data_IF_811934233987
#
_entry.id   IF_811934233987
#
_cell.length_a   1.000
_cell.length_b   1.000
_cell.length_c   1.000
_cell.angle_alpha   90.00
_cell.angle_beta   90.00
_cell.angle_gamma   90.00
#
_symmetry.space_group_name_H-M   'P 1'
#
loop_
_entity.id
_entity.type
_entity.pdbx_description
1 polymer ?
#
# COMPACT_ATOMS: atom_id res chain seq x y z
N UNK A 1 30.91 -11.62 -46.32
CA UNK A 1 30.62 -10.08 -45.74
C UNK A 1 29.74 -9.69 -45.47
N UNK A 2 28.17 -10.37 -45.19
CA UNK A 2 27.25 -10.26 -45.50
C UNK A 2 26.30 -9.81 -43.91
N UNK A 3 26.46 -10.36 -43.44
CA UNK A 3 25.89 -10.01 -42.01
C UNK A 3 25.83 -8.97 -41.18
N UNK A 4 26.65 -7.52 -41.60
CA UNK A 4 26.87 -6.31 -41.17
C UNK A 4 25.12 -5.05 -41.26
N UNK A 5 24.67 -5.37 -42.64
CA UNK A 5 23.54 -5.10 -43.66
C UNK A 5 22.52 -5.01 -42.63
N UNK A 6 22.15 -6.76 -42.20
CA UNK A 6 20.73 -6.98 -41.69
C UNK A 6 21.23 -6.29 -39.78
N UNK A 7 22.26 -6.65 -39.65
CA UNK A 7 22.08 -6.08 -37.95
C UNK A 7 21.73 -5.08 -38.43
N UNK A 8 22.47 -3.90 -38.75
CA UNK A 8 22.24 -2.58 -38.90
C UNK A 8 20.82 -2.26 -39.20
N UNK A 9 20.21 -2.83 -39.94
CA UNK A 9 18.50 -2.58 -40.31
C UNK A 9 17.95 -2.71 -39.13
N UNK A 10 17.93 -4.00 -38.36
CA UNK A 10 17.41 -4.22 -37.22
C UNK A 10 18.13 -3.62 -36.16
N UNK A 11 18.78 -2.69 -35.99
CA UNK A 11 18.99 -1.84 -35.50
C UNK A 11 18.29 -0.37 -35.64
N UNK A 12 18.61 -0.27 -37.10
CA UNK A 12 17.86 1.16 -37.47
C UNK A 12 16.23 0.92 -37.04
N UNK A 13 15.63 -0.21 -37.47
CA UNK A 13 14.15 -0.34 -37.11
C UNK A 13 13.65 -0.44 -35.67
N UNK A 14 14.79 -0.50 -34.83
CA UNK A 14 14.62 -0.18 -33.25
C UNK A 14 14.76 0.75 -32.93
N UNK A 15 15.77 1.34 -33.21
CA UNK A 15 16.04 2.98 -33.02
C UNK A 15 15.04 3.62 -33.42
N UNK A 16 14.38 3.85 -35.02
CA UNK A 16 13.06 4.50 -35.00
C UNK A 16 11.82 4.20 -34.29
N UNK A 17 11.57 2.74 -34.06
CA UNK A 17 10.19 2.43 -33.37
C UNK A 17 10.61 3.25 -31.72
N UNK A 18 11.46 2.98 -31.17
CA UNK A 18 12.20 3.89 -29.96
C UNK A 18 12.24 5.66 -29.84
N UNK A 19 11.62 5.86 -31.48
CA UNK A 19 11.96 7.59 -31.26
C UNK A 19 12.74 8.35 -30.95
N UNK A 20 14.07 7.25 -31.39
CA UNK A 20 15.05 8.34 -30.94
C UNK A 20 16.07 9.92 -31.05
N UNK A 21 15.20 10.63 -31.67
CA UNK A 21 14.92 12.13 -32.13
C UNK A 21 14.25 12.64 -31.11
N UNK A 22 13.43 12.10 -30.64
CA UNK A 22 12.42 12.50 -29.60
C UNK A 22 12.76 12.07 -27.93
N UNK A 23 13.82 11.24 -28.10
CA UNK A 23 14.52 10.70 -26.47
C UNK A 23 14.59 11.42 -25.82
N UNK A 24 15.69 12.23 -25.75
CA UNK A 24 16.10 13.34 -25.17
C UNK A 24 15.53 14.51 -24.96
N UNK A 25 14.32 14.66 -25.35
CA UNK A 25 12.95 15.57 -25.27
C UNK A 25 12.43 15.05 -23.90
N UNK A 26 11.65 13.70 -24.46
CA UNK A 26 10.71 13.12 -23.24
C UNK A 26 11.95 12.74 -22.07
N UNK A 27 12.92 12.77 -22.00
CA UNK A 27 13.88 12.49 -20.94
C UNK A 27 13.80 13.87 -20.14
N UNK A 28 14.30 14.95 -20.62
CA UNK A 28 14.28 16.19 -20.28
C UNK A 28 13.01 16.83 -19.55
N UNK A 29 12.07 16.62 -20.45
CA UNK A 29 10.16 16.68 -19.78
C UNK A 29 10.34 15.76 -18.54
N UNK A 30 10.60 14.33 -18.30
CA UNK A 30 10.59 13.44 -17.10
C UNK A 30 11.41 14.28 -15.99
N UNK A 31 12.74 14.52 -16.60
CA UNK A 31 13.58 15.15 -15.41
C UNK A 31 12.72 16.38 -15.23
N UNK A 32 12.43 16.84 -15.74
CA UNK A 32 11.95 18.82 -15.29
C UNK A 32 10.79 18.35 -14.09
N UNK A 33 9.41 17.81 -14.38
CA UNK A 33 8.66 17.11 -13.67
C UNK A 33 9.04 16.61 -12.78
N UNK A 34 10.34 15.93 -12.24
CA UNK A 34 11.14 15.65 -10.72
C UNK A 34 11.61 16.68 -9.95
N UNK A 35 11.99 17.96 -11.12
CA UNK A 35 12.53 18.94 -10.29
C UNK A 35 14.28 19.52 -10.73
N UNK A 36 14.26 18.87 -11.82
CA UNK A 36 15.55 18.90 -12.60
C UNK A 36 15.89 20.15 -13.67
N UNK A 37 16.66 21.36 -13.39
CA UNK A 37 16.61 22.62 -14.19
C UNK A 37 17.57 22.36 -15.23
N UNK A 38 17.79 22.52 -16.31
CA UNK A 38 18.65 22.71 -17.29
C UNK A 38 20.16 22.45 -16.96
N UNK A 39 20.36 22.65 -16.25
CA UNK A 39 22.15 23.27 -15.66
C UNK A 39 21.85 21.56 -15.11
N UNK A 40 20.95 20.97 -14.12
CA UNK A 40 21.25 20.14 -13.37
C UNK A 40 21.05 19.03 -14.43
N UNK A 41 19.87 18.70 -15.30
CA UNK A 41 20.54 17.78 -16.46
C UNK A 41 21.69 17.68 -17.09
N UNK A 42 22.61 18.78 -17.57
CA UNK A 42 23.89 18.89 -17.44
C UNK A 42 25.12 17.97 -16.81
N UNK A 43 24.47 18.28 -15.50
CA UNK A 43 25.86 17.60 -14.38
C UNK A 43 25.95 15.95 -14.21
N UNK A 44 26.75 15.92 -13.91
CA UNK A 44 27.72 14.54 -13.89
C UNK A 44 26.77 13.79 -12.67
N UNK A 45 26.22 12.91 -12.89
CA UNK A 45 25.18 11.72 -11.79
C UNK A 45 25.95 11.24 -10.41
N UNK A 46 27.50 11.49 -10.58
CA UNK A 46 28.26 11.43 -9.30
C UNK A 46 27.95 12.48 -8.34
N UNK A 47 27.70 14.00 -8.49
CA UNK A 47 27.73 15.26 -8.39
C UNK A 47 26.13 15.27 -7.47
N UNK A 48 25.26 14.41 -7.43
CA UNK A 48 24.23 14.35 -6.96
C UNK A 48 23.91 14.08 -5.32
N UNK A 49 22.92 13.97 -4.53
CA UNK A 49 22.77 13.52 -3.67
C UNK A 49 22.17 12.26 -3.15
N UNK A 50 22.15 11.47 -2.23
CA UNK A 50 21.46 9.82 -2.47
C UNK A 50 19.86 10.14 -3.19
N UNK A 51 19.16 11.44 -2.77
CA UNK A 51 17.84 11.78 -3.11
C UNK A 51 17.90 12.15 -4.36
N UNK A 52 18.39 12.74 -4.98
CA UNK A 52 18.74 13.60 -6.19
C UNK A 52 18.84 11.98 -7.21
N UNK A 53 20.01 10.90 -7.04
CA UNK A 53 20.15 10.15 -7.22
C UNK A 53 18.83 8.63 -7.47
N UNK A 54 18.40 9.05 -6.21
CA UNK A 54 16.84 8.53 -6.37
C UNK A 54 15.89 9.07 -7.38
N UNK A 55 15.61 10.27 -7.68
CA UNK A 55 14.89 10.80 -8.50
C UNK A 55 15.44 10.37 -10.18
N UNK A 56 16.85 10.55 -10.30
CA UNK A 56 17.38 10.04 -11.51
C UNK A 56 17.14 8.82 -12.07
N UNK A 57 17.09 7.51 -11.14
CA UNK A 57 17.04 6.57 -11.28
C UNK A 57 15.18 5.94 -11.44
N UNK A 58 14.50 7.10 -10.97
CA UNK A 58 12.77 7.09 -10.88
C UNK A 58 12.55 7.61 -12.45
N UNK A 59 13.58 8.44 -13.09
CA UNK A 59 13.43 9.06 -14.19
C UNK A 59 13.53 8.46 -15.42
N UNK A 60 14.66 7.34 -14.79
CA UNK A 60 14.89 6.30 -15.86
C UNK A 60 14.12 5.24 -15.76
N UNK A 61 13.16 4.96 -14.82
CA UNK A 61 12.17 3.91 -14.86
C UNK A 61 10.75 3.98 -15.84
N UNK A 62 10.51 5.36 -15.57
CA UNK A 62 9.78 6.39 -16.28
C UNK A 62 9.74 6.28 -17.23
N UNK A 63 10.57 6.72 -18.13
CA UNK A 63 11.37 6.85 -19.60
C UNK A 63 11.27 5.64 -19.93
N UNK A 64 11.63 4.63 -19.40
CA UNK A 64 11.78 2.92 -19.57
C UNK A 64 10.42 2.35 -20.72
N UNK A 65 9.33 3.47 -19.72
CA UNK A 65 8.00 2.64 -20.20
C UNK A 65 7.90 1.35 -19.84
N UNK A 66 7.82 -0.14 -18.64
CA UNK A 66 8.27 -0.99 -18.89
C UNK A 66 6.66 -1.70 -18.73
N UNK A 67 6.39 -2.99 -19.13
CA UNK A 67 5.17 -3.82 -19.11
C UNK A 67 4.61 -3.62 -17.77
N UNK A 68 5.30 -3.67 -16.42
CA UNK A 68 5.06 -3.71 -15.63
C UNK A 68 6.57 -2.61 -14.43
N UNK A 69 5.85 -2.23 -13.52
CA UNK A 69 6.70 -0.81 -13.14
C UNK A 69 6.31 -1.29 -11.76
N UNK A 70 7.17 -1.36 -10.98
CA UNK A 70 7.14 -1.44 -9.32
C UNK A 70 7.86 -0.28 -8.57
N UNK A 71 7.47 0.56 -7.86
CA UNK A 71 7.55 1.63 -7.22
C UNK A 71 7.49 1.22 -5.65
N UNK A 72 8.63 1.42 -4.73
CA UNK A 72 8.79 1.36 -3.56
C UNK A 72 8.96 2.67 -2.61
N UNK A 73 8.20 3.50 -2.23
CA UNK A 73 8.31 4.48 -1.47
C UNK A 73 8.31 5.66 -2.50
N UNK A 74 7.73 5.86 -3.54
CA UNK A 74 8.53 6.97 -4.75
C UNK A 74 8.63 8.41 -4.43
N UNK A 75 7.83 8.91 -3.25
CA UNK A 75 7.23 10.06 -3.24
C UNK A 75 7.84 10.66 -1.60
N UNK A 76 8.72 9.48 -1.01
CA UNK A 76 9.73 9.90 0.16
C UNK A 76 10.92 11.03 -0.07
N UNK A 77 11.22 10.87 -1.43
CA UNK A 77 12.79 12.66 -1.73
C UNK A 77 12.23 13.22 -2.60
N UNK A 78 10.95 13.60 -2.98
CA UNK A 78 10.00 13.98 -3.47
C UNK A 78 9.80 15.21 -2.92
N UNK A 79 9.52 16.89 -3.51
CA UNK A 79 9.11 17.70 -3.14
C UNK A 79 7.77 17.67 -3.67
N UNK A 80 7.26 18.53 -3.20
CA UNK A 80 5.25 18.72 -3.40
C UNK A 80 4.79 18.75 -4.82
N UNK A 81 6.06 20.04 -5.70
CA UNK A 81 5.61 19.49 -7.03
C UNK A 81 5.95 18.65 -7.64
N UNK A 82 7.30 17.80 -7.34
CA UNK A 82 7.29 16.53 -8.46
C UNK A 82 6.50 15.81 -7.75
N UNK A 83 5.58 15.62 -6.53
CA UNK A 83 5.06 14.49 -6.04
C UNK A 83 3.59 14.61 -6.96
N UNK A 84 2.61 15.63 -7.32
CA UNK A 84 2.16 15.70 -7.75
C UNK A 84 2.13 16.04 -9.15
N UNK A 85 3.12 15.57 -10.04
CA UNK A 85 3.96 15.56 -11.16
C UNK A 85 3.85 14.70 -11.17
N UNK A 86 4.49 13.25 -10.80
CA UNK A 86 4.90 11.73 -10.57
C UNK A 86 3.18 11.11 -10.26
N UNK A 87 2.60 11.99 -9.49
CA UNK A 87 0.77 10.99 -9.43
C UNK A 87 0.26 11.49 -10.76
N UNK A 88 0.10 12.59 -11.43
CA UNK A 88 -0.33 12.89 -12.52
C UNK A 88 0.03 11.95 -13.72
N UNK A 89 1.38 11.40 -13.88
CA UNK A 89 1.67 10.98 -14.53
C UNK A 89 1.69 9.24 -14.16
N UNK A 90 1.57 9.19 -13.23
CA UNK A 90 1.12 7.43 -13.17
C UNK A 90 -0.71 7.30 -13.64
N UNK A 91 -0.68 8.40 -13.29
CA UNK A 91 -2.61 8.34 -13.21
C UNK A 91 -3.30 7.62 -14.54
N UNK A 92 -1.86 8.54 -15.53
CA UNK A 92 -2.05 8.25 -17.21
C UNK A 92 -1.22 7.01 -17.52
N UNK A 93 -0.50 6.08 -16.42
CA UNK A 93 0.18 4.65 -17.02
C UNK A 93 -0.78 3.76 -17.28
N UNK A 94 -0.71 3.17 -18.42
CA UNK A 94 -1.81 2.58 -19.38
C UNK A 94 -1.15 1.40 -19.18
N UNK A 95 -0.15 1.16 -18.64
CA UNK A 95 0.78 -0.52 -18.06
C UNK A 95 0.43 -1.26 -16.66
N UNK A 96 0.67 -1.87 -16.58
CA UNK A 96 0.78 -2.45 -14.86
C UNK A 96 1.54 -1.78 -13.62
N UNK A 97 1.17 -1.32 -12.73
CA UNK A 97 1.88 -0.60 -12.02
C UNK A 97 1.54 -0.86 -10.50
N UNK A 98 2.52 -1.31 -9.96
CA UNK A 98 2.25 -1.71 -8.42
C UNK A 98 3.19 -0.86 -7.57
N UNK A 99 2.71 0.23 -6.53
CA UNK A 99 3.61 1.02 -5.64
C UNK A 99 3.28 0.59 -4.17
N UNK A 100 4.17 0.68 -3.66
CA UNK A 100 4.21 0.61 -2.05
C UNK A 100 4.34 2.31 -1.87
N UNK A 101 3.33 2.61 -0.71
CA UNK A 101 3.32 3.91 -0.54
C UNK A 101 2.39 4.00 0.92
N UNK A 102 2.95 4.90 1.77
CA UNK A 102 2.14 5.51 3.20
C UNK A 102 1.13 7.04 3.08
N UNK A 103 1.59 7.25 1.41
CA UNK A 103 0.19 8.49 1.34
C UNK A 103 -1.00 7.83 0.69
N UNK A 104 -1.92 8.51 1.68
CA UNK A 104 -3.11 8.18 1.36
C UNK A 104 -3.64 8.55 0.04
N UNK A 105 -3.25 10.48 0.07
CA UNK A 105 -3.84 11.10 -1.35
C UNK A 105 -3.29 10.41 -2.60
N UNK A 106 -2.01 9.61 -2.72
CA UNK A 106 -1.29 9.31 -3.82
C UNK A 106 -1.91 8.24 -4.45
N UNK A 107 -1.78 7.03 -2.87
CA UNK A 107 -2.89 6.14 -3.64
C UNK A 107 -4.15 6.30 -4.27
N UNK A 108 -5.08 7.38 -3.58
CA UNK A 108 -5.85 7.58 -4.29
C UNK A 108 -6.45 7.95 -5.90
N UNK A 109 -5.26 8.76 -5.74
CA UNK A 109 -5.05 9.60 -7.29
C UNK A 109 -4.73 8.64 -8.42
N UNK A 110 -3.65 7.33 -7.85
CA UNK A 110 -3.41 6.67 -8.83
C UNK A 110 -3.81 5.52 -8.28
N UNK A 111 -4.10 4.57 -8.01
CA UNK A 111 -4.18 3.32 -7.89
C UNK A 111 -5.81 2.55 -7.56
N UNK A 112 -5.70 2.06 -8.41
CA UNK A 112 -7.12 0.97 -9.06
C UNK A 112 -7.87 0.27 -7.78
N UNK A 113 -7.00 -0.25 -7.44
CA UNK A 113 -7.22 -1.33 -6.37
C UNK A 113 -6.11 -1.05 -5.23
N UNK A 114 -6.05 -1.90 -4.12
CA UNK A 114 -5.53 -1.96 -3.11
C UNK A 114 -4.52 -3.07 -2.54
N UNK A 115 -3.48 -3.55 -2.25
CA UNK A 115 -3.49 -4.97 -1.97
C UNK A 115 -2.96 -4.56 -0.60
N UNK A 116 -3.32 -5.15 1.01
CA UNK A 116 -3.03 -5.39 2.30
C UNK A 116 -2.82 -6.58 2.37
N UNK A 117 -1.36 -6.55 3.33
CA UNK A 117 -0.68 -7.12 3.69
C UNK A 117 -0.42 -7.18 5.27
N UNK A 118 -1.80 -8.63 5.65
CA UNK A 118 -1.46 -8.80 6.68
C UNK A 118 -1.49 -10.57 7.05
N UNK A 119 -0.97 -10.76 8.38
CA UNK A 119 -0.41 -11.95 9.09
C UNK A 119 0.19 -12.89 7.53
N UNK A 120 1.12 -12.07 7.16
CA UNK A 120 2.10 -13.27 6.02
C UNK A 120 0.64 -13.26 5.22
N UNK A 121 -0.50 -12.43 4.91
CA UNK A 121 -1.18 -13.06 3.91
C UNK A 121 -1.64 -11.51 3.13
N UNK A 122 -1.81 -11.43 1.56
CA UNK A 122 -1.78 -10.46 1.04
C UNK A 122 -3.69 -10.70 0.97
N UNK A 123 -4.69 -9.62 0.85
CA UNK A 123 -5.81 -9.48 0.45
C UNK A 123 -6.11 -8.19 -0.48
N UNK A 124 -6.97 -8.39 -1.16
CA UNK A 124 -6.81 -7.74 -2.41
C UNK A 124 -8.70 -7.02 -2.86
N UNK A 125 -8.68 -5.68 -2.28
CA UNK A 125 -9.70 -4.70 -2.44
C UNK A 125 -9.40 -4.16 -3.49
N UNK A 126 -10.84 -4.14 -4.35
CA UNK A 126 -11.16 -2.99 -5.55
C UNK A 126 -11.86 -1.88 -5.29
N UNK A 127 -10.85 -0.98 -5.87
CA UNK A 127 -11.60 0.62 -5.74
C UNK A 127 -9.80 1.70 -5.12
N UNK A 128 -10.25 2.87 -4.67
CA UNK A 128 -9.39 3.75 -4.09
C UNK A 128 -9.03 3.35 -2.71
N UNK A 129 -7.91 4.00 -2.10
CA UNK A 129 -7.49 3.80 -0.97
C UNK A 129 -8.94 3.78 0.05
N UNK A 130 -9.42 4.98 -0.34
CA UNK A 130 -10.63 5.23 0.65
C UNK A 130 -11.87 4.09 0.94
N UNK A 131 -12.37 3.66 -0.11
CA UNK A 131 -13.67 2.58 -0.45
C UNK A 131 -12.59 1.22 0.38
N UNK A 132 -11.19 1.14 -0.05
CA UNK A 132 -10.39 0.22 0.77
C UNK A 132 -10.82 0.11 2.53
N UNK A 133 -10.44 1.75 2.95
CA UNK A 133 -10.40 1.93 4.12
C UNK A 133 -12.15 1.43 4.99
N UNK A 134 -13.21 1.74 4.10
CA UNK A 134 -13.95 1.75 4.64
C UNK A 134 -14.58 0.17 4.54
N UNK A 135 -14.43 -0.38 3.68
CA UNK A 135 -14.48 -2.01 2.98
C UNK A 135 -14.07 -2.72 4.34
N UNK A 136 -12.40 -2.08 4.58
CA UNK A 136 -11.62 -3.05 5.36
C UNK A 136 -12.49 -3.22 6.71
N UNK A 137 -12.93 -1.99 7.27
CA UNK A 137 -13.76 -1.29 8.43
C UNK A 137 -15.25 -2.07 8.39
N UNK A 138 -16.17 -2.47 7.48
CA UNK A 138 -16.90 -2.99 7.82
C UNK A 138 -16.93 -4.38 7.32
N UNK A 139 -16.19 -5.28 6.98
CA UNK A 139 -16.04 -6.44 7.13
C UNK A 139 -15.17 -6.81 8.57
N UNK A 140 -14.34 -5.68 9.13
CA UNK A 140 -13.96 -6.12 10.63
C UNK A 140 -15.23 -5.71 11.91
N UNK A 141 -16.21 -5.31 11.41
CA UNK A 141 -16.79 -5.13 12.23
C UNK A 141 -18.07 -6.21 11.98
N UNK A 142 -18.05 -6.61 10.78
CA UNK A 142 -18.83 -8.12 10.68
C UNK A 142 -18.30 -9.36 11.21
N UNK A 143 -17.25 -9.63 11.01
CA UNK A 143 -16.55 -11.02 11.48
C UNK A 143 -16.37 -10.03 13.10
N UNK A 144 -15.92 -9.05 14.11
CA UNK A 144 -16.23 -8.57 15.58
C UNK A 144 -17.76 -9.20 15.96
N UNK A 145 -19.09 -8.55 14.82
CA UNK A 145 -20.44 -9.18 15.58
C UNK A 145 -20.49 -10.73 15.60
N UNK A 146 -20.15 -11.22 14.35
CA UNK A 146 -19.68 -13.03 14.22
C UNK A 146 -19.32 -13.42 15.53
N UNK A 147 -17.79 -13.49 15.83
CA UNK A 147 -16.86 -13.01 16.87
C UNK A 147 -18.10 -13.51 18.25
N UNK A 148 -18.63 -12.19 18.26
CA UNK A 148 -18.79 -12.33 19.83
C UNK A 148 -20.77 -13.28 19.80
N UNK A 149 -21.22 -13.11 18.57
CA UNK A 149 -22.09 -14.10 18.82
C UNK A 149 -21.86 -15.94 18.63
N UNK A 150 -20.66 -16.11 18.81
CA UNK A 150 -20.28 -17.43 18.61
C UNK A 150 -19.81 -17.47 20.04
N UNK A 151 -18.47 -16.76 20.40
CA UNK A 151 -18.68 -16.80 22.14
C UNK A 151 -19.18 -16.93 22.88
N UNK A 152 -20.80 -15.83 22.83
CA UNK A 152 -21.70 -15.96 23.54
C UNK A 152 -22.58 -17.49 23.71
N UNK A 153 -22.60 -17.70 21.87
CA UNK A 153 -23.38 -19.19 22.02
C UNK A 153 -22.49 -20.40 22.84
N UNK A 154 -21.12 -20.07 22.75
CA UNK A 154 -20.11 -21.24 23.36
C UNK A 154 -20.71 -20.98 24.95
N UNK A 155 -20.30 -19.25 25.21
CA UNK A 155 -21.10 -19.23 26.81
C UNK A 155 -21.91 -19.95 27.25
N UNK A 156 -22.99 -19.62 26.56
CA UNK A 156 -24.33 -20.11 27.23
C UNK A 156 -24.48 -22.07 27.24
N UNK A 157 -24.01 -22.47 25.63
CA UNK A 157 -23.69 -23.73 25.76
C UNK A 157 -22.75 -24.90 27.16
N UNK A 158 -21.76 -24.14 27.06
CA UNK A 158 -21.07 -24.56 28.32
C UNK A 158 -21.33 -24.70 29.71
N UNK A 159 -21.77 -23.23 30.06
CA UNK A 159 -22.81 -23.07 31.02
C UNK A 159 -24.33 -24.23 31.58
N UNK A 160 -24.92 -24.32 30.33
CA UNK A 160 -26.25 -25.09 30.28
C UNK A 160 -25.63 -26.74 30.42
N UNK A 161 -24.05 -27.05 30.09
CA UNK A 161 -23.80 -28.27 29.81
C UNK A 161 -23.23 -28.57 31.42
N UNK A 162 -22.56 -27.35 32.09
CA UNK A 162 -21.94 -27.22 33.26
C UNK A 162 -23.36 -27.79 34.39
N UNK A 163 -24.56 -26.77 34.72
CA UNK A 163 -25.48 -27.01 35.17
C UNK A 163 -26.63 -28.50 35.33
N UNK A 164 -26.64 -29.04 33.68
CA UNK A 164 -27.40 -29.42 33.47
C UNK A 164 -27.02 -31.13 33.22
N UNK A 165 -25.78 -31.08 33.06
CA UNK A 165 -25.08 -32.56 32.57
C UNK A 165 -25.44 -33.59 33.34
N UNK A 166 -25.35 -33.47 34.50
CA UNK A 166 -25.51 -34.54 36.19
C UNK A 166 -27.08 -34.17 36.07
N UNK A 167 -27.84 -33.78 35.61
CA UNK A 167 -29.13 -33.53 35.87
C UNK A 167 -29.99 -34.71 35.68
N UNK A 168 -31.02 -34.71 35.33
CA UNK A 168 -32.32 -36.17 35.30
C UNK A 168 -32.09 -35.96 33.90
N UNK A 169 -32.27 -37.48 33.45
CA UNK A 169 -31.78 -38.06 32.24
C UNK A 169 -32.34 -37.58 31.15
N UNK A 170 -33.44 -36.35 30.81
CA UNK A 170 -33.58 -35.75 29.91
C UNK A 170 -33.35 -34.28 29.78
N UNK A 171 -32.72 -34.01 31.29
CA UNK A 171 -31.29 -33.07 30.78
C UNK A 171 -29.98 -32.87 30.82
N UNK A 172 -29.78 -34.45 31.16
CA UNK A 172 -28.75 -34.90 30.85
C UNK A 172 -28.14 -35.23 29.12
N UNK A 173 -29.51 -35.57 28.54
CA UNK A 173 -29.77 -35.94 27.44
C UNK A 173 -29.57 -34.74 26.62
N UNK A 174 -29.75 -33.77 27.23
CA UNK A 174 -29.88 -32.14 26.20
C UNK A 174 -28.17 -31.43 26.11
N UNK A 175 -28.27 -31.89 27.14
CA UNK A 175 -26.35 -31.47 27.69
C UNK A 175 -25.74 -31.90 26.36
N UNK A 176 -25.89 -33.51 26.96
CA UNK A 176 -24.58 -34.16 25.71
C UNK A 176 -24.96 -34.12 23.99
N UNK A 177 -26.05 -33.19 23.57
CA UNK A 177 -26.55 -33.09 22.23
C UNK A 177 -26.07 -31.82 22.16
N UNK A 178 -26.09 -30.91 23.40
CA UNK A 178 -25.37 -29.52 22.80
C UNK A 178 -23.93 -29.63 23.20
N UNK A 179 -23.41 -29.98 23.73
CA UNK A 179 -21.56 -30.78 23.88
C UNK A 179 -21.45 -31.28 22.69
N UNK A 180 -21.99 -32.23 21.64
CA UNK A 180 -21.64 -32.97 19.93
C UNK A 180 -21.82 -31.60 19.45
N UNK A 181 -22.57 -30.80 19.57
CA UNK A 181 -22.37 -29.49 18.39
C UNK A 181 -21.29 -28.47 19.23
N UNK A 182 -21.46 -28.27 19.87
CA UNK A 182 -19.78 -27.02 20.74
C UNK A 182 -18.53 -28.05 20.01
N UNK A 183 -18.75 -29.20 19.66
CA UNK A 183 -17.59 -30.07 19.42
C UNK A 183 -17.69 -30.01 17.85
N UNK A 184 -18.66 -29.77 17.11
CA UNK A 184 -19.13 -29.48 15.86
C UNK A 184 -18.61 -28.14 15.69
N UNK A 185 -18.39 -27.28 16.05
CA UNK A 185 -18.34 -25.90 15.80
C UNK A 185 -17.05 -25.53 16.15
N UNK A 186 -16.34 -26.47 17.26
CA UNK A 186 -14.55 -25.87 17.30
C UNK A 186 -14.13 -26.94 15.93
N UNK A 187 -14.48 -27.96 15.85
CA UNK A 187 -13.91 -28.58 14.59
C UNK A 187 -13.95 -27.59 13.20
N UNK A 188 -15.04 -27.18 13.25
CA UNK A 188 -15.30 -26.35 12.07
C UNK A 188 -14.94 -24.91 11.86
N UNK A 189 -13.79 -24.75 13.21
CA UNK A 189 -13.14 -23.39 12.88
C UNK A 189 -14.27 -21.93 13.15
N UNK A 190 -13.47 -21.62 14.46
CA UNK A 190 -14.40 -20.65 14.76
C UNK A 190 -13.92 -19.47 14.47
N UNK A 191 -14.73 -18.44 14.02
CA UNK A 191 -14.40 -17.24 13.57
C UNK A 191 -12.91 -16.39 14.39
N UNK A 192 -11.82 -16.21 13.89
CA UNK A 192 -11.22 -15.04 14.70
C UNK A 192 -11.72 -13.62 14.95
N UNK A 193 -10.97 -13.64 16.33
CA UNK A 193 -10.73 -12.53 16.96
C UNK A 193 -10.38 -11.45 15.84
N UNK A 194 -10.99 -9.92 15.27
CA UNK A 194 -9.78 -9.03 14.81
C UNK A 194 -8.87 -8.84 15.42
N UNK A 195 -8.29 -8.53 15.00
CA UNK A 195 -6.62 -8.34 15.54
C UNK A 195 -6.61 -6.76 14.78
N UNK A 196 -6.45 -5.54 15.61
CA UNK A 196 -6.46 -4.29 15.28
C UNK A 196 -4.68 -3.88 15.85
N UNK A 197 -4.27 -2.97 14.52
CA UNK A 197 -2.79 -2.69 14.64
C UNK A 197 -2.66 -1.59 15.83
N UNK A 198 -1.59 -1.66 16.64
CA UNK A 198 -1.50 -0.92 17.81
C UNK A 198 -1.52 0.57 17.58
N UNK A 199 -2.17 1.42 18.11
CA UNK A 199 -2.43 2.69 17.81
C UNK A 199 -1.24 3.24 18.96
N UNK A 200 -0.62 3.90 18.08
CA UNK A 200 0.63 4.93 18.95
C UNK A 200 -0.42 6.20 19.45
N UNK A 201 -0.02 6.36 20.40
CA UNK A 201 -0.53 7.62 21.11
C UNK A 201 0.23 8.38 21.48
N UNK A 202 0.87 9.64 20.52
CA UNK A 202 1.71 10.74 21.19
C UNK A 202 1.10 11.69 21.60
N UNK A 203 1.62 12.27 22.67
CA UNK A 203 1.03 12.93 23.71
C UNK A 203 2.43 14.06 23.82
N UNK A 204 2.32 15.28 22.97
CA UNK A 204 3.31 16.29 23.16
C UNK A 204 2.56 17.23 24.80
N UNK A 205 4.12 17.42 25.36
CA UNK A 205 3.83 18.36 26.74
C UNK A 205 3.51 19.22 26.14
N UNK A 206 2.36 20.05 27.21
CA UNK A 206 2.30 21.50 26.73
C UNK A 206 3.45 22.32 27.16
N UNK A 207 4.34 22.91 26.21
CA UNK A 207 5.75 23.64 26.93
C UNK A 207 5.50 24.82 27.56
N UNK A 208 4.02 25.20 27.85
CA UNK A 208 3.67 26.55 28.09
C UNK A 208 4.01 28.23 27.26
N UNK A 209 4.12 28.98 28.19
CA UNK A 209 5.04 30.11 27.45
C UNK A 209 6.37 30.20 27.32
N UNK A 210 7.02 30.31 26.26
CA UNK A 210 8.20 30.26 25.95
C UNK A 210 8.97 32.19 26.51
N UNK A 211 9.68 31.61 27.43
CA UNK A 211 10.19 33.01 27.92
C UNK A 211 10.97 33.60 26.66
N UNK A 212 10.98 35.47 26.12
CA UNK A 212 11.54 35.71 25.25
C UNK A 212 13.06 35.82 25.33
N UNK A 213 14.04 36.06 24.71
CA UNK A 213 13.64 36.03 22.86
C UNK A 213 13.38 34.46 22.95
N UNK A 214 12.54 34.36 21.93
CA UNK A 214 12.16 33.40 21.38
C UNK A 214 13.18 33.72 19.58
N UNK A 215 13.82 32.67 19.24
CA UNK A 215 14.91 33.11 17.78
C UNK A 215 13.56 32.29 17.38
N UNK A 216 12.67 32.60 16.23
CA UNK A 216 12.23 31.85 15.17
C UNK A 216 13.44 31.37 14.31
N UNK A 217 13.52 30.19 13.46
CA UNK A 217 14.33 30.30 12.34
C UNK A 217 13.46 30.47 11.18
N UNK A 218 13.56 31.91 10.54
CA UNK A 218 12.83 32.39 9.91
C UNK A 218 13.90 32.40 8.33
N UNK A 219 13.74 31.83 7.44
CA UNK A 219 15.02 30.74 6.31
C UNK A 219 15.89 29.95 6.88
N UNK A 220 15.65 29.05 6.00
CA UNK A 220 17.01 27.98 5.71
C UNK A 220 16.38 27.87 4.09
#
# INVERSE_FOLDING_TARGET
DDGGGEALERVYERLEAMDASTAEKRAAEILNGLGFNKKMQEKKTRDFSGGWRMRIALARALFMNPTILLLDEPTNHLDLEACVWLEETLKKFERILVVVSHSQDFLNGVCTNIIHMQNKKLKFYTGNFDQYVQTRSELEENQMKQYKWEQDQIASMKEYIARFGHGSAKLARQAQSKEKTLAKMERGGLTEKVARDKVLVFRFTDVGKLPPPVLQFVEV
#
